data_IF_539274658882
#
_entry.id   IF_539274658882
#
_cell.length_a   1.000
_cell.length_b   1.000
_cell.length_c   1.000
_cell.angle_alpha   90.00
_cell.angle_beta   90.00
_cell.angle_gamma   90.00
#
_symmetry.space_group_name_H-M   'P 1'
#
loop_
_entity.id
_entity.type
_entity.pdbx_description
1 polymer ?
#
# COMPACT_ATOMS: atom_id res chain seq x y z
N UNK A 1 -21.50 3.41 -11.11
CA UNK A 1 -21.56 2.09 -10.37
C UNK A 1 -21.99 1.60 -8.83
N UNK A 2 -22.76 0.87 -8.85
CA UNK A 2 -23.08 0.83 -7.00
C UNK A 2 -22.72 -0.46 -6.95
N UNK A 3 -21.90 0.11 -5.22
CA UNK A 3 -21.17 -1.11 -4.71
C UNK A 3 -22.08 -2.05 -3.54
N UNK A 4 -21.73 -3.34 -3.58
CA UNK A 4 -22.28 -4.51 -2.55
C UNK A 4 -22.86 -3.74 -1.15
N UNK A 5 -21.62 -2.97 -0.85
CA UNK A 5 -21.34 -2.81 0.75
C UNK A 5 -21.66 -1.53 0.97
N UNK A 6 -21.96 -0.74 2.04
CA UNK A 6 -21.78 0.34 2.79
C UNK A 6 -20.44 0.86 2.96
N UNK A 7 -19.93 1.86 3.11
CA UNK A 7 -18.09 2.11 3.42
C UNK A 7 -18.34 2.62 4.88
N UNK A 8 -19.48 3.51 5.19
CA UNK A 8 -19.40 3.70 6.99
C UNK A 8 -18.37 3.07 7.75
N UNK A 9 -19.66 1.52 7.96
CA UNK A 9 -18.64 0.81 8.70
C UNK A 9 -17.21 0.67 8.72
N UNK A 10 -16.63 0.21 7.53
CA UNK A 10 -15.10 0.27 7.78
C UNK A 10 -14.18 1.56 7.99
N UNK A 11 -14.92 2.40 7.30
CA UNK A 11 -14.10 3.95 7.70
C UNK A 11 -14.35 4.61 9.30
N UNK A 12 -15.57 3.91 10.00
CA UNK A 12 -15.23 4.10 11.70
C UNK A 12 -14.24 3.35 11.76
N UNK A 13 -14.21 1.65 11.63
CA UNK A 13 -13.75 0.50 12.23
C UNK A 13 -11.84 1.19 12.04
N UNK A 14 -11.51 1.50 10.75
CA UNK A 14 -9.65 1.69 10.19
C UNK A 14 -9.30 3.17 11.39
N UNK A 15 -9.55 4.37 11.67
CA UNK A 15 -9.39 4.87 12.41
C UNK A 15 -9.01 4.62 14.59
N UNK A 16 -10.07 3.73 14.62
CA UNK A 16 -10.08 2.65 15.65
C UNK A 16 -9.11 1.64 15.92
N UNK A 17 -8.44 1.01 14.84
CA UNK A 17 -7.74 0.20 14.47
C UNK A 17 -6.12 0.39 14.31
N UNK A 18 -6.12 1.64 13.53
CA UNK A 18 -4.77 2.40 13.47
C UNK A 18 -4.31 3.56 13.59
N UNK A 19 -4.95 4.33 14.16
CA UNK A 19 -4.86 5.49 14.63
C UNK A 19 -4.91 6.72 13.49
N UNK A 20 -3.95 7.76 13.49
CA UNK A 20 -4.31 8.79 12.73
C UNK A 20 -2.31 9.09 12.14
N UNK A 21 -2.02 7.81 11.94
CA UNK A 21 -0.43 7.75 11.91
C UNK A 21 -0.34 8.24 10.36
N UNK A 22 0.92 9.11 9.70
CA UNK A 22 1.24 8.47 8.78
C UNK A 22 2.48 7.86 8.27
N UNK A 23 1.75 7.08 7.11
CA UNK A 23 2.24 5.98 6.39
C UNK A 23 3.59 6.41 6.85
N UNK A 24 3.89 7.36 5.71
CA UNK A 24 5.72 7.66 5.47
C UNK A 24 5.83 9.02 6.36
N UNK A 25 7.03 9.14 7.03
CA UNK A 25 7.62 9.96 7.78
C UNK A 25 7.03 10.27 9.12
N UNK A 26 6.45 9.64 10.04
CA UNK A 26 6.04 9.27 11.11
C UNK A 26 7.27 8.96 12.19
N UNK A 27 7.13 9.34 13.50
CA UNK A 27 7.77 9.58 13.84
C UNK A 27 7.69 7.95 14.58
N UNK A 28 8.60 7.14 14.88
CA UNK A 28 8.15 5.39 15.47
C UNK A 28 8.14 6.13 17.02
N UNK A 29 7.35 5.18 17.95
CA UNK A 29 7.67 5.00 19.04
C UNK A 29 8.53 4.54 19.95
N UNK A 30 8.86 3.69 18.82
CA UNK A 30 10.30 2.57 18.89
C UNK A 30 11.51 3.12 18.14
N UNK A 31 13.00 3.76 18.72
CA UNK A 31 13.84 4.32 17.59
C UNK A 31 15.04 2.52 17.86
N UNK A 32 14.46 1.18 18.37
CA UNK A 32 15.12 0.42 17.70
C UNK A 32 15.56 -0.15 16.18
N UNK A 33 16.74 -0.47 15.74
CA UNK A 33 17.19 0.20 14.35
C UNK A 33 17.21 -0.96 13.39
N UNK A 34 16.25 -1.38 13.02
CA UNK A 34 15.19 -1.76 12.35
C UNK A 34 13.60 -2.18 12.70
N UNK A 35 13.04 -0.69 11.87
CA UNK A 35 12.23 -0.42 11.33
C UNK A 35 12.02 -1.15 10.21
N UNK A 36 11.04 -1.85 10.42
CA UNK A 36 10.18 -2.88 9.84
C UNK A 36 9.59 -2.28 8.29
N UNK A 37 10.10 -2.69 7.07
CA UNK A 37 9.58 -1.94 5.84
C UNK A 37 8.45 -2.03 5.65
N UNK A 38 7.16 -1.64 5.64
CA UNK A 38 6.16 -1.94 5.25
C UNK A 38 5.46 -1.15 3.86
N UNK A 39 5.05 -2.05 2.68
CA UNK A 39 4.56 -2.03 1.75
C UNK A 39 2.90 -2.35 1.97
N UNK A 40 1.86 -1.65 1.34
CA UNK A 40 0.36 -1.69 1.33
C UNK A 40 0.22 -1.82 -0.75
N UNK A 41 0.08 -2.92 -1.07
CA UNK A 41 -0.68 -2.60 -2.79
C UNK A 41 -2.46 -1.96 -2.63
N UNK A 42 -2.31 -1.25 -4.00
CA UNK A 42 -3.34 -0.63 -4.70
C UNK A 42 -3.26 -0.56 -6.11
N UNK A 43 -4.06 -0.13 -6.86
CA UNK A 43 -4.15 0.36 -8.42
C UNK A 43 -5.20 1.43 -8.27
N UNK A 44 -4.75 2.11 -9.38
CA UNK A 44 -5.24 3.55 -9.59
C UNK A 44 -6.85 3.53 -10.01
N UNK A 45 -7.67 4.31 -9.85
CA UNK A 45 -9.14 3.83 -10.02
C UNK A 45 -9.28 3.57 -11.45
N UNK A 46 -8.49 3.89 -12.61
CA UNK A 46 -8.64 3.78 -14.38
C UNK A 46 -8.18 2.35 -14.29
N UNK A 47 -7.48 1.52 -13.31
CA UNK A 47 -7.03 0.53 -13.72
C UNK A 47 -6.01 -0.05 -13.77
N UNK A 48 -5.11 1.16 -14.22
CA UNK A 48 -4.25 1.40 -15.30
C UNK A 48 -2.53 1.10 -14.69
N UNK A 49 -2.50 1.83 -13.30
CA UNK A 49 -1.02 1.52 -12.27
C UNK A 49 -1.42 1.50 -11.58
N UNK A 50 -0.46 0.29 -10.91
CA UNK A 50 -0.21 -0.47 -9.80
C UNK A 50 0.69 0.35 -9.33
N UNK A 51 0.34 0.99 -7.98
CA UNK A 51 0.88 1.52 -6.46
C UNK A 51 1.03 1.02 -5.46
N UNK A 52 2.19 1.67 -4.84
CA UNK A 52 2.37 0.85 -3.44
C UNK A 52 2.72 1.64 -2.71
N UNK A 53 2.09 2.07 -1.34
CA UNK A 53 2.04 2.94 -0.27
C UNK A 53 3.17 2.31 0.87
N UNK A 54 4.46 3.05 1.09
CA UNK A 54 5.17 2.23 1.72
C UNK A 54 5.64 3.04 2.99
N UNK A 55 6.78 2.95 3.89
CA UNK A 55 6.67 3.45 5.14
C UNK A 55 8.41 4.06 4.74
N UNK A 56 8.64 3.37 3.51
CA UNK A 56 10.34 3.86 3.85
C UNK A 56 10.50 4.44 2.23
N UNK A 57 11.49 5.33 1.76
CA UNK A 57 12.02 5.49 0.87
C UNK A 57 13.02 5.40 0.21
N UNK A 58 13.06 5.27 -1.43
CA UNK A 58 13.72 4.23 -2.56
C UNK A 58 13.91 5.05 -3.59
N UNK A 59 14.97 4.71 -4.35
CA UNK A 59 15.04 5.25 -5.58
C UNK A 59 13.94 4.73 -6.32
N UNK A 60 14.05 5.46 -7.48
CA UNK A 60 12.79 5.33 -8.24
C UNK A 60 13.69 4.57 -9.20
N UNK A 61 13.14 3.49 -10.00
CA UNK A 61 13.71 2.77 -11.29
C UNK A 61 12.81 2.60 -12.20
N UNK A 62 12.46 2.99 -13.42
CA UNK A 62 11.72 2.94 -14.96
C UNK A 62 11.54 1.28 -14.68
N UNK A 63 10.36 0.69 -15.28
CA UNK A 63 10.27 -0.83 -16.00
C UNK A 63 9.67 -1.71 -15.13
N UNK A 64 9.99 -1.44 -13.90
CA UNK A 64 9.24 -2.41 -12.26
C UNK A 64 7.76 -2.87 -12.31
N UNK A 65 6.98 -2.07 -13.49
CA UNK A 65 5.30 -2.30 -13.45
C UNK A 65 4.44 -1.77 -12.26
N UNK A 66 5.09 -1.49 -11.67
CA UNK A 66 4.75 -0.63 -10.49
C UNK A 66 5.22 0.41 -9.93
N UNK A 67 4.71 2.08 -9.30
CA UNK A 67 5.25 2.61 -8.69
C UNK A 67 4.61 3.24 -7.03
N UNK A 68 5.67 3.47 -6.59
CA UNK A 68 5.53 4.27 -5.42
C UNK A 68 4.80 5.48 -5.17
N UNK A 69 3.59 5.72 -4.32
CA UNK A 69 3.23 7.16 -3.82
C UNK A 69 3.93 7.33 -2.75
N UNK A 70 4.12 8.70 -3.44
CA UNK A 70 4.47 10.07 -2.34
C UNK A 70 4.60 11.42 -2.74
N UNK A 71 4.65 12.05 -1.66
CA UNK A 71 3.94 13.57 -2.44
C UNK A 71 5.10 14.62 -1.55
N UNK A 72 5.36 15.26 -1.98
CA UNK A 72 6.52 16.07 -1.48
C UNK A 72 6.16 17.09 -0.14
N UNK A 73 4.87 17.32 -0.11
CA UNK A 73 4.26 18.20 1.03
C UNK A 73 3.96 16.87 2.46
N UNK A 74 4.48 16.48 3.61
CA UNK A 74 3.85 15.51 4.36
C UNK A 74 2.40 15.91 4.84
N UNK A 75 1.67 16.72 4.65
CA UNK A 75 0.77 16.86 5.20
C UNK A 75 -0.17 16.06 3.71
N UNK A 76 0.17 15.92 2.44
CA UNK A 76 -0.42 15.03 1.78
C UNK A 76 -0.18 13.13 2.08
N UNK A 77 0.78 12.88 3.18
CA UNK A 77 1.12 12.16 3.38
C UNK A 77 -0.14 10.90 3.29
N UNK A 78 -0.09 9.63 3.08
CA UNK A 78 -1.31 9.01 3.53
C UNK A 78 -0.89 8.42 4.69
N UNK A 79 -2.15 8.52 5.61
CA UNK A 79 -2.29 7.41 6.54
C UNK A 79 -2.43 5.87 6.51
N UNK A 80 -1.55 5.75 7.87
CA UNK A 80 -2.24 3.60 7.79
C UNK A 80 -3.16 3.04 7.34
N UNK A 81 -4.75 3.94 7.97
CA UNK A 81 -5.72 4.13 7.67
C UNK A 81 -6.57 4.00 6.45
N UNK A 82 -5.69 4.88 5.87
CA UNK A 82 -6.12 5.50 4.01
C UNK A 82 -5.46 4.06 3.24
N UNK A 83 -4.13 4.01 3.40
CA UNK A 83 -3.72 2.34 2.90
C UNK A 83 -4.38 1.40 3.06
N UNK A 84 -4.72 0.86 4.30
CA UNK A 84 -5.60 -0.20 3.96
C UNK A 84 -6.80 0.30 3.94
N UNK A 85 -7.93 1.59 3.49
CA UNK A 85 -9.03 1.71 2.93
C UNK A 85 -9.00 1.10 1.58
N UNK A 86 -7.82 2.06 0.92
CA UNK A 86 -7.30 1.88 -0.45
C UNK A 86 -7.25 0.21 -0.85
N UNK A 87 -6.52 -0.33 -0.04
CA UNK A 87 -6.40 -1.73 -0.08
C UNK A 87 -7.43 -2.51 0.10
N UNK A 88 -8.76 -2.15 0.89
CA UNK A 88 -10.27 -2.97 0.80
C UNK A 88 -11.05 -2.54 0.09
N UNK A 89 -10.69 -1.28 -1.13
CA UNK A 89 -11.87 -0.74 -1.84
C UNK A 89 -11.89 -2.20 -3.28
N UNK A 90 -12.28 -3.37 -2.82
CA UNK A 90 -12.47 -4.08 -4.15
C UNK A 90 -13.35 -4.04 -4.56
N UNK A 91 -13.27 -3.90 -6.19
CA UNK A 91 -14.74 -3.46 -6.82
C UNK A 91 -15.56 -4.44 -6.61
N UNK A 92 -16.56 -3.75 -7.03
CA UNK A 92 -18.11 -4.16 -7.05
C UNK A 92 -18.20 -4.52 -5.35
N UNK A 93 -17.71 -4.68 -4.81
CA UNK A 93 -17.74 -4.69 -3.33
C UNK A 93 -18.00 -3.22 -2.44
N UNK A 94 -16.72 -2.70 -2.81
CA UNK A 94 -16.60 -1.29 -1.78
C UNK A 94 -16.80 -0.15 -2.90
N UNK A 95 -16.69 1.03 -2.43
CA UNK A 95 -16.21 2.14 -3.78
C UNK A 95 -14.69 2.40 -3.61
N UNK A 96 -14.28 3.05 -4.67
CA UNK A 96 -13.02 3.37 -4.56
C UNK A 96 -12.69 4.34 -3.35
N UNK A 97 -11.65 4.07 -3.21
CA UNK A 97 -11.11 5.27 -2.03
C UNK A 97 -10.51 6.20 -2.74
N UNK A 98 -11.22 7.59 -2.16
CA UNK A 98 -10.27 8.61 -2.65
C UNK A 98 -10.13 9.67 -1.43
N UNK A 99 -8.25 10.15 -2.43
CA UNK A 99 -7.94 10.85 -1.55
C UNK A 99 -7.96 12.69 -1.51
N UNK A 100 -9.03 13.24 -1.01
CA UNK A 100 -8.84 14.75 -1.20
C UNK A 100 -7.85 15.61 -0.81
N UNK A 101 -6.71 15.05 -0.45
CA UNK A 101 -6.05 16.03 -0.39
C UNK A 101 -5.02 16.36 -1.88
N UNK A 102 -5.46 14.88 -1.93
CA UNK A 102 -3.62 14.86 -3.51
C UNK A 102 -4.70 14.75 -4.74
N UNK A 103 -6.11 14.75 -4.84
CA UNK A 103 -7.37 14.13 -5.73
C UNK A 103 -7.22 13.18 -6.23
N UNK A 104 -6.42 11.73 -5.33
CA UNK A 104 -6.15 10.59 -5.61
C UNK A 104 -6.77 9.42 -5.65
N UNK A 105 -7.35 8.61 -6.50
CA UNK A 105 -8.43 7.60 -6.95
C UNK A 105 -7.91 6.26 -6.84
N UNK A 106 -8.24 5.37 -5.45
CA UNK A 106 -7.55 3.94 -5.81
C UNK A 106 -8.36 3.19 -5.43
N UNK A 107 -8.06 1.41 -6.13
CA UNK A 107 -9.14 0.32 -5.60
C UNK A 107 -8.13 -0.89 -5.44
N UNK A 108 -8.47 -1.67 -5.13
CA UNK A 108 -7.47 -2.93 -4.79
C UNK A 108 -6.85 -3.72 -5.30
N UNK A 109 -5.43 -3.67 -4.76
CA UNK A 109 -4.48 -3.98 -5.75
C UNK A 109 -4.81 -5.73 -5.99
N UNK A 110 -5.82 -6.17 -5.42
CA UNK A 110 -5.70 -7.73 -6.19
C UNK A 110 -6.49 -7.82 -7.65
N UNK A 111 -6.98 -6.67 -8.04
CA UNK A 111 -7.19 -6.61 -9.70
C UNK A 111 -6.24 -6.62 -10.54
N UNK A 112 -5.18 -6.21 -10.23
CA UNK A 112 -3.55 -6.87 -10.81
C UNK A 112 -2.76 -7.89 -10.16
N UNK A 113 -2.41 -7.34 -8.91
CA UNK A 113 -1.58 -8.09 -7.67
C UNK A 113 -2.34 -8.71 -6.79
N UNK A 114 -3.57 -9.83 -6.40
CA UNK A 114 -3.97 -10.62 -5.66
C UNK A 114 -2.35 -11.56 -4.53
N UNK A 115 -1.47 -11.42 -5.11
CA UNK A 115 -0.52 -11.63 -4.44
C UNK A 115 0.54 -10.82 -4.64
N UNK A 116 1.37 -10.28 -3.87
CA UNK A 116 2.29 -8.60 -3.92
C UNK A 116 3.57 -9.57 -3.52
N UNK A 117 3.50 -11.00 -3.66
CA UNK A 117 5.38 -11.30 -3.54
C UNK A 117 6.15 -11.13 -4.54
N UNK A 118 6.09 -10.99 -5.83
CA UNK A 118 6.62 -10.08 -6.71
C UNK A 118 7.08 -8.86 -6.42
N UNK A 119 6.42 -8.31 -5.90
CA UNK A 119 6.18 -6.84 -5.80
C UNK A 119 7.42 -6.33 -4.50
N UNK A 120 7.14 -7.36 -3.51
CA UNK A 120 8.04 -7.30 -1.46
C UNK A 120 9.41 -7.75 -2.15
N UNK A 121 9.61 -8.77 -3.77
CA UNK A 121 10.79 -9.07 -3.72
C UNK A 121 11.61 -8.38 -4.29
N UNK A 122 10.89 -7.58 -5.43
CA UNK A 122 11.61 -6.19 -6.10
C UNK A 122 11.79 -5.26 -5.17
N UNK A 123 10.88 -4.88 -3.70
CA UNK A 123 11.24 -3.60 -2.98
C UNK A 123 12.20 -4.26 -2.11
N UNK A 124 12.80 -5.57 -1.87
CA UNK A 124 13.86 -5.71 -1.07
C UNK A 124 15.30 -5.31 -1.46
N UNK A 125 15.37 -5.79 -2.98
CA UNK A 125 16.53 -5.33 -4.08
C UNK A 125 16.61 -3.78 -4.09
N UNK A 126 15.58 -3.27 -3.84
CA UNK A 126 16.00 -1.71 -3.92
C UNK A 126 16.07 -1.12 -2.35
N UNK A 127 15.72 -1.72 -1.14
CA UNK A 127 15.98 -1.61 0.17
C UNK A 127 17.62 -1.92 0.31
N UNK A 128 18.28 -3.45 -0.20
CA UNK A 128 19.63 -3.72 0.34
C UNK A 128 20.04 -4.43 -0.81
N UNK A 129 20.95 -3.52 -1.81
CA UNK A 129 21.16 -4.00 -2.97
C UNK A 129 22.32 -4.69 -2.56
N UNK A 130 22.76 -4.81 -1.47
CA UNK A 130 23.54 -6.01 -1.30
C UNK A 130 23.12 -7.48 -1.18
N UNK A 131 21.69 -7.68 -0.74
CA UNK A 131 21.45 -8.77 -1.00
C UNK A 131 20.72 -9.32 -2.37
N UNK A 132 21.15 -8.55 -3.37
CA UNK A 132 19.78 -8.18 -4.70
C UNK A 132 20.32 -10.14 -5.55
N UNK A 133 22.04 -10.20 -5.68
CA UNK A 133 21.89 -11.47 -5.82
C UNK A 133 22.21 -12.44 -5.10
N UNK A 134 21.44 -12.49 -3.62
CA UNK A 134 21.08 -13.42 -2.66
C UNK A 134 20.03 -13.93 -2.94
N UNK A 135 19.28 -15.72 -2.82
CA UNK A 135 18.75 -15.90 -2.47
C UNK A 135 17.68 -15.60 -1.43
N UNK A 136 16.57 -14.83 -1.48
CA UNK A 136 16.07 -14.50 -0.32
C UNK A 136 14.66 -15.46 -0.11
N UNK A 137 14.74 -15.33 1.72
CA UNK A 137 14.27 -16.09 2.13
C UNK A 137 12.51 -15.39 2.09
N UNK A 138 11.48 -16.15 1.26
CA UNK A 138 10.27 -15.25 1.21
C UNK A 138 9.55 -16.19 1.79
N UNK A 139 8.16 -16.23 2.42
CA UNK A 139 7.07 -16.47 3.30
C UNK A 139 5.97 -15.95 2.22
N UNK A 140 4.61 -16.39 1.86
CA UNK A 140 3.47 -15.80 1.02
C UNK A 140 2.48 -16.75 1.98
N UNK A 141 1.53 -16.29 2.53
CA UNK A 141 0.50 -16.97 2.97
C UNK A 141 -0.35 -15.67 2.23
N UNK A 142 -1.61 -17.39 1.90
CA UNK A 142 -2.65 -17.31 1.20
C UNK A 142 -3.76 -17.08 1.88
N UNK A 143 -4.88 -16.73 1.37
CA UNK A 143 -6.39 -16.38 2.26
C UNK A 143 -7.41 -18.14 1.74
N UNK A 144 -6.95 -18.95 0.88
CA UNK A 144 -7.32 -20.23 0.78
C UNK A 144 -7.52 -20.63 -0.71
N UNK A 145 -7.66 -21.13 -1.00
CA UNK A 145 -8.55 -21.91 -2.57
C UNK A 145 -9.37 -22.90 -2.55
N UNK A 146 -10.57 -22.32 -2.90
CA UNK A 146 -11.68 -23.66 -2.86
C UNK A 146 -12.00 -23.74 -4.43
#
# INVERSE_FOLDING_TARGET
MTSKYCIKPLEEALPQAFGDEAMFGGVPEDMSGFARKGAVTAVTETGEEIVIFTNYSRASKSGIGYRPVRHNDPNNNLKVREAARAASAAPFFFKPFFNYRTMGSYIDGAVKHNNPIRIANNETKFLWPDVEERYPDILSVGTGYH
#
